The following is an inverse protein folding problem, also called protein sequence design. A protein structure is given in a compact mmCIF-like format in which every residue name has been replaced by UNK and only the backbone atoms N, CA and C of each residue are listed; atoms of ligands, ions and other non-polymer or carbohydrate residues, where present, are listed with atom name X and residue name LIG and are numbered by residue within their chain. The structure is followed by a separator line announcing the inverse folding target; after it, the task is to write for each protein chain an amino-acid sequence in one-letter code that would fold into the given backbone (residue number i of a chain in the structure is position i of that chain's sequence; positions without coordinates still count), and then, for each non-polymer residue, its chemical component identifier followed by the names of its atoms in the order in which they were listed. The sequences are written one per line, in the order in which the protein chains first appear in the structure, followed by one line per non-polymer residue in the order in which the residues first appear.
data_IF_816674588155
#
_entry.id   IF_816674588155
#
_cell.length_a   1.000
_cell.length_b   1.000
_cell.length_c   1.000
_cell.angle_alpha   90.00
_cell.angle_beta   90.00
_cell.angle_gamma   90.00
#
_symmetry.space_group_name_H-M   'P 1'
#
loop_
_entity.id
_entity.type
_entity.pdbx_description
1 polymer ?
#
# COMPACT_ATOMS: atom_id res chain seq x y z
N UNK A 1 -20.11 -25.54 -5.68
CA UNK A 1 -19.98 -24.62 -6.80
C UNK A 1 -18.82 -24.35 -7.71
N UNK A 2 -18.11 -24.09 -8.39
CA UNK A 2 -16.52 -23.23 -8.22
C UNK A 2 -16.86 -21.82 -7.78
N UNK A 3 -15.65 -21.65 -7.09
CA UNK A 3 -15.46 -20.34 -6.38
C UNK A 3 -15.56 -19.16 -7.47
N UNK A 4 -17.02 -18.65 -8.16
CA UNK A 4 -16.85 -17.84 -9.03
C UNK A 4 -16.52 -16.83 -9.27
N UNK A 5 -15.57 -16.00 -8.04
CA UNK A 5 -14.66 -15.16 -7.64
C UNK A 5 -13.24 -15.90 -8.43
N UNK A 6 -13.15 -16.76 -8.43
CA UNK A 6 -11.64 -16.96 -8.61
C UNK A 6 -11.40 -16.89 -10.38
N UNK A 7 -12.96 -16.16 -10.79
CA UNK A 7 -12.82 -16.08 -12.34
C UNK A 7 -12.55 -14.33 -12.73
N UNK A 8 -12.77 -13.73 -11.84
CA UNK A 8 -12.37 -12.00 -11.70
C UNK A 8 -11.25 -11.47 -12.76
N UNK A 9 -10.21 -12.35 -12.74
CA UNK A 9 -9.30 -11.45 -13.25
C UNK A 9 -9.53 -11.86 -15.12
N UNK A 10 -9.99 -13.38 -15.15
CA UNK A 10 -10.21 -13.54 -16.58
C UNK A 10 -11.54 -13.02 -17.33
N UNK A 11 -12.23 -13.03 -16.45
CA UNK A 11 -13.71 -11.64 -16.95
C UNK A 11 -13.16 -10.41 -17.03
N UNK A 12 -12.32 -9.97 -15.78
CA UNK A 12 -12.23 -8.64 -16.52
C UNK A 12 -11.34 -8.55 -17.97
N UNK A 13 -10.20 -9.52 -18.30
CA UNK A 13 -9.48 -9.26 -19.41
C UNK A 13 -10.30 -9.31 -20.72
N UNK A 14 -11.21 -10.42 -20.63
CA UNK A 14 -12.73 -10.92 -21.29
C UNK A 14 -13.21 -9.42 -21.44
N UNK A 15 -14.26 -8.81 -20.88
CA UNK A 15 -14.82 -7.46 -20.92
C UNK A 15 -14.03 -6.79 -21.82
N UNK A 16 -12.86 -6.73 -21.38
CA UNK A 16 -11.73 -5.28 -22.01
C UNK A 16 -12.00 -5.47 -23.41
N UNK A 17 -11.30 -6.69 -23.60
CA UNK A 17 -10.96 -7.67 -24.74
C UNK A 17 -12.42 -7.54 -26.04
N UNK A 18 -13.57 -7.41 -25.24
CA UNK A 18 -15.07 -7.64 -26.01
C UNK A 18 -15.00 -5.93 -26.52
N UNK A 19 -15.05 -5.02 -25.22
CA UNK A 19 -15.70 -4.00 -24.84
C UNK A 19 -14.57 -2.67 -26.04
N UNK A 20 -13.24 -3.39 -26.49
CA UNK A 20 -12.23 -2.87 -26.74
C UNK A 20 -11.69 -1.90 -26.10
N UNK A 21 -11.77 -1.42 -24.55
CA UNK A 21 -11.46 -0.68 -23.33
C UNK A 21 -12.55 0.05 -23.31
N UNK A 22 -13.75 0.35 -23.87
CA UNK A 22 -14.93 1.54 -23.83
C UNK A 22 -15.34 1.31 -22.62
N UNK A 23 -16.12 2.51 -21.88
CA UNK A 23 -16.55 2.31 -20.82
C UNK A 23 -18.75 2.52 -21.06
N UNK A 24 -18.97 2.33 -22.42
CA UNK A 24 -20.26 2.50 -22.82
C UNK A 24 -20.58 1.01 -23.74
N UNK A 25 -20.20 0.44 -23.54
CA UNK A 25 -20.83 -0.91 -24.30
C UNK A 25 -20.86 -2.01 -23.36
N UNK A 26 -22.06 -2.46 -23.35
CA UNK A 26 -22.87 -3.59 -22.86
C UNK A 26 -21.83 -4.78 -23.44
N UNK A 27 -21.65 -5.61 -22.53
CA UNK A 27 -20.84 -6.80 -22.86
C UNK A 27 -21.99 -8.00 -22.37
N UNK A 28 -22.27 -8.82 -22.64
CA UNK A 28 -23.15 -10.32 -22.08
C UNK A 28 -22.11 -11.01 -21.66
N UNK A 29 -22.16 -11.29 -20.49
CA UNK A 29 -21.21 -12.11 -20.00
C UNK A 29 -21.34 -13.92 -19.86
N UNK A 30 -22.29 -14.30 -20.60
CA UNK A 30 -23.15 -15.35 -20.96
C UNK A 30 -21.77 -16.60 -21.48
N UNK A 31 -21.58 -16.01 -22.61
CA UNK A 31 -20.67 -16.35 -23.55
C UNK A 31 -19.27 -16.87 -22.59
N UNK A 32 -18.69 -16.07 -21.91
CA UNK A 32 -17.58 -16.24 -20.92
C UNK A 32 -18.09 -16.86 -19.93
N UNK A 33 -18.99 -17.35 -18.88
CA UNK A 33 -19.67 -18.22 -17.65
C UNK A 33 -19.82 -19.03 -18.41
N UNK A 34 -20.22 -19.54 -19.84
CA UNK A 34 -20.25 -20.88 -20.04
C UNK A 34 -18.99 -21.91 -20.80
N UNK A 35 -18.38 -21.04 -21.34
CA UNK A 35 -16.69 -21.05 -21.13
C UNK A 35 -15.97 -21.50 -20.23
N UNK A 36 -16.12 -20.98 -19.02
CA UNK A 36 -15.59 -21.40 -17.41
C UNK A 36 -16.79 -22.66 -17.11
N UNK A 37 -17.32 -22.86 -17.65
CA UNK A 37 -18.57 -23.70 -16.47
C UNK A 37 -18.91 -23.61 -15.53
N UNK A 38 -19.83 -21.89 -15.40
CA UNK A 38 -20.25 -21.05 -14.49
C UNK A 38 -21.53 -21.29 -15.27
N UNK A 39 -22.76 -21.34 -14.15
CA UNK A 39 -23.96 -21.45 -14.68
C UNK A 39 -24.57 -19.62 -14.64
N UNK A 40 -26.08 -19.56 -14.98
CA UNK A 40 -26.67 -17.95 -14.85
C UNK A 40 -26.28 -17.36 -13.38
N UNK A 41 -26.33 -18.14 -12.70
CA UNK A 41 -26.43 -17.98 -10.84
C UNK A 41 -24.83 -17.61 -10.55
N UNK A 42 -24.12 -18.72 -10.74
CA UNK A 42 -22.57 -17.81 -11.06
C UNK A 42 -21.67 -16.98 -12.02
N UNK A 43 -22.79 -16.47 -12.37
CA UNK A 43 -22.49 -15.90 -13.68
C UNK A 43 -22.72 -14.31 -12.71
N UNK A 44 -23.62 -13.94 -12.66
CA UNK A 44 -24.47 -12.84 -11.87
C UNK A 44 -23.42 -12.72 -10.31
N UNK A 45 -23.21 -14.10 -9.92
CA UNK A 45 -22.24 -13.86 -8.87
C UNK A 45 -21.02 -13.12 -8.88
N UNK A 46 -20.31 -13.72 -9.79
CA UNK A 46 -19.10 -12.92 -10.57
C UNK A 46 -19.24 -11.48 -10.26
N UNK A 47 -20.48 -11.10 -11.99
CA UNK A 47 -20.74 -10.15 -12.11
C UNK A 47 -21.07 -9.19 -11.03
N UNK A 48 -21.61 -9.57 -9.92
CA UNK A 48 -21.59 -8.37 -8.56
C UNK A 48 -20.90 -8.46 -7.61
N UNK A 49 -19.54 -9.67 -7.62
CA UNK A 49 -18.59 -9.27 -6.93
C UNK A 49 -17.61 -8.36 -8.11
N UNK A 50 -17.66 -8.29 -8.80
CA UNK A 50 -16.63 -7.49 -9.84
C UNK A 50 -17.21 -5.73 -9.51
N UNK A 51 -18.60 -5.85 -9.63
CA UNK A 51 -19.56 -4.40 -9.51
C UNK A 51 -18.78 -3.78 -8.16
N UNK A 52 -19.38 -4.82 -6.90
CA UNK A 52 -18.59 -4.29 -5.79
C UNK A 52 -17.61 -3.83 -5.37
N UNK A 53 -16.44 -4.49 -5.86
CA UNK A 53 -14.81 -3.94 -5.85
C UNK A 53 -15.15 -2.12 -7.20
N UNK A 54 -16.13 -2.17 -7.74
CA UNK A 54 -16.13 -0.93 -8.84
C UNK A 54 -15.41 -1.14 -10.35
N UNK A 55 -14.82 -2.62 -10.24
CA UNK A 55 -14.22 -2.90 -11.50
C UNK A 55 -15.71 -2.68 -12.62
N UNK A 56 -16.85 -2.93 -12.68
CA UNK A 56 -17.52 -3.49 -13.71
C UNK A 56 -18.85 -2.80 -13.03
N UNK A 57 -19.94 -2.03 -14.10
CA UNK A 57 -21.56 -1.82 -13.38
C UNK A 57 -22.56 -2.89 -14.50
N UNK A 58 -23.67 -3.13 -13.59
CA UNK A 58 -24.33 -3.91 -13.90
C UNK A 58 -26.05 -3.28 -14.44
N UNK A 59 -25.59 -1.92 -14.35
CA UNK A 59 -26.59 -0.96 -15.30
C UNK A 59 -27.02 -1.26 -16.52
N UNK A 60 -26.64 -2.27 -17.33
CA UNK A 60 -27.19 -2.60 -18.61
C UNK A 60 -27.59 -4.72 -18.36
N UNK A 61 -27.34 -4.40 -16.75
CA UNK A 61 -28.20 -6.04 -16.71
C UNK A 61 -29.52 -6.19 -15.91
N UNK A 62 -30.59 -6.49 -17.66
CA UNK A 62 -31.84 -6.38 -16.80
C UNK A 62 -32.55 -7.73 -16.13
N UNK A 63 -34.22 -8.27 -16.14
CA UNK A 63 -34.16 -9.39 -16.07
C UNK A 63 -33.73 -10.76 -17.30
N UNK A 64 -32.83 -10.25 -18.16
CA UNK A 64 -32.47 -11.34 -18.83
C UNK A 64 -30.84 -11.88 -18.94
N UNK A 65 -29.72 -11.92 -19.56
CA UNK A 65 -28.68 -12.23 -19.28
C UNK A 65 -27.93 -11.27 -18.20
N UNK A 66 -26.60 -12.02 -17.85
CA UNK A 66 -26.14 -11.04 -17.10
C UNK A 66 -25.05 -10.30 -18.17
N UNK A 67 -25.31 -9.07 -17.96
CA UNK A 67 -23.95 -7.38 -18.77
C UNK A 67 -23.46 -6.80 -18.24
N UNK A 68 -21.99 -6.92 -18.50
CA UNK A 68 -20.74 -6.15 -17.70
C UNK A 68 -21.02 -4.75 -18.52
N UNK A 69 -20.65 -3.69 -18.26
CA UNK A 69 -20.29 -2.68 -18.45
C UNK A 69 -19.06 -2.44 -17.93
N UNK A 70 -17.97 -1.90 -18.67
CA UNK A 70 -16.50 -1.34 -17.70
C UNK A 70 -16.43 -0.20 -16.89
N UNK A 71 -15.53 0.02 -15.97
CA UNK A 71 -15.64 1.51 -14.77
C UNK A 71 -14.23 1.73 -15.77
N UNK A 72 -14.00 3.02 -15.51
CA UNK A 72 -12.98 3.71 -16.09
C UNK A 72 -11.44 3.02 -14.47
N UNK A 73 -11.98 2.70 -13.21
CA UNK A 73 -11.35 2.10 -12.47
C UNK A 73 -11.00 0.61 -12.78
N UNK A 74 -11.96 0.02 -13.40
CA UNK A 74 -11.81 -1.69 -14.24
C UNK A 74 -11.02 -1.59 -15.51
N UNK A 75 -10.97 -0.50 -16.40
CA UNK A 75 -9.94 -0.54 -17.54
C UNK A 75 -8.51 -0.30 -17.08
N UNK A 76 -8.66 0.86 -15.77
CA UNK A 76 -6.64 0.83 -15.40
C UNK A 76 -6.64 -0.23 -14.38
N UNK A 77 -7.12 -1.04 -13.55
CA UNK A 77 -6.91 -1.76 -13.26
C UNK A 77 -6.54 -3.22 -14.41
N UNK A 78 -7.18 -3.22 -15.12
CA UNK A 78 -6.70 -4.76 -16.47
C UNK A 78 -5.78 -4.10 -16.72
N UNK A 79 -5.27 -2.94 -17.19
CA UNK A 79 -3.82 -2.47 -17.77
C UNK A 79 -3.02 -2.46 -17.08
N UNK A 80 -3.36 -1.78 -15.28
CA UNK A 80 -2.30 -2.39 -14.58
C UNK A 80 -1.75 -3.59 -14.31
N UNK A 81 -2.83 -4.84 -14.07
CA UNK A 81 -2.28 -6.17 -14.15
C UNK A 81 -1.65 -6.60 -15.10
N UNK A 82 -1.95 -6.05 -16.48
CA UNK A 82 -1.37 -6.35 -18.01
C UNK A 82 0.19 -6.03 -17.66
N UNK A 83 0.13 -4.83 -17.14
CA UNK A 83 1.69 -4.30 -17.30
C UNK A 83 2.51 -5.24 -16.37
N UNK A 84 1.75 -5.20 -14.85
CA UNK A 84 2.91 -6.50 -13.93
C UNK A 84 3.22 -7.85 -14.38
N UNK A 85 2.04 -8.29 -15.51
CA UNK A 85 2.39 -9.64 -16.36
C UNK A 85 3.50 -9.12 -16.72
N UNK A 86 3.26 -8.33 -17.85
CA UNK A 86 4.36 -8.48 -18.70
C UNK A 86 5.80 -7.86 -18.19
N UNK A 87 6.41 -7.52 -16.83
CA UNK A 87 7.74 -7.36 -16.16
C UNK A 87 7.91 -8.89 -16.12
N UNK A 88 8.81 -9.00 -16.56
CA UNK A 88 9.48 -10.84 -16.48
C UNK A 88 9.80 -10.72 -15.05
N UNK A 89 10.62 -9.80 -14.26
CA UNK A 89 11.06 -9.88 -12.49
C UNK A 89 10.16 -9.86 -11.62
N UNK A 90 8.83 -9.24 -11.96
CA UNK A 90 7.74 -9.72 -11.22
C UNK A 90 6.90 -11.16 -11.01
N UNK A 91 7.02 -11.55 -12.79
CA UNK A 91 6.73 -13.20 -12.97
C UNK A 91 7.48 -13.98 -12.12
N UNK A 92 8.73 -13.84 -12.61
CA UNK A 92 9.72 -14.45 -12.03
C UNK A 92 9.42 -14.37 -10.05
N UNK A 93 8.84 -13.46 -9.74
CA UNK A 93 9.19 -13.52 -7.94
C UNK A 93 8.12 -14.32 -7.99
N UNK A 94 6.51 -13.78 -8.33
CA UNK A 94 5.56 -14.58 -8.14
C UNK A 94 5.24 -16.06 -8.80
N UNK A 95 6.05 -16.47 -9.46
CA UNK A 95 6.13 -18.13 -9.84
C UNK A 95 7.04 -18.86 -8.62
N UNK A 96 8.18 -18.01 -8.47
CA UNK A 96 9.18 -19.00 -7.05
C UNK A 96 8.20 -18.67 -5.90
N UNK A 97 7.45 -18.12 -5.55
CA UNK A 97 6.63 -17.85 -4.41
C UNK A 97 5.75 -18.81 -4.44
N UNK A 98 4.72 -19.03 -5.55
CA UNK A 98 3.16 -19.93 -5.75
C UNK A 98 3.86 -21.25 -5.60
N UNK A 99 5.39 -21.70 -6.46
CA UNK A 99 6.37 -23.23 -6.54
C UNK A 99 6.30 -23.16 -5.30
N UNK A 100 6.78 -22.52 -4.26
CA UNK A 100 7.32 -22.56 -2.85
C UNK A 100 6.63 -23.24 -1.68
N UNK A 101 4.97 -22.16 -2.10
CA UNK A 101 3.86 -22.47 -1.53
C UNK A 101 3.11 -23.90 -1.73
N UNK A 102 3.35 -24.40 -3.09
CA UNK A 102 2.68 -25.65 -3.75
C UNK A 102 3.52 -26.43 -2.99
N UNK A 103 4.84 -26.60 -3.33
CA UNK A 103 5.46 -27.49 -2.39
C UNK A 103 5.00 -27.96 -0.90
N UNK A 104 4.85 -26.58 -0.11
CA UNK A 104 4.75 -26.87 1.19
C UNK A 104 3.22 -27.71 1.08
N UNK A 105 2.07 -27.04 0.39
CA UNK A 105 0.99 -28.28 0.32
C UNK A 105 0.89 -29.88 0.16
N UNK A 106 1.93 -30.04 -1.28
CA UNK A 106 2.47 -31.24 -1.41
C UNK A 106 2.94 -32.27 -0.26
N UNK A 107 4.12 -31.23 1.21
CA UNK A 107 4.41 -31.99 2.26
C UNK A 107 3.13 -32.53 2.79
N UNK A 108 2.38 -31.41 3.35
CA UNK A 108 1.36 -31.46 4.37
C UNK A 108 0.50 -32.74 3.95
N UNK A 109 0.06 -32.61 2.39
CA UNK A 109 -0.58 -33.72 1.78
C UNK A 109 0.29 -35.53 1.44
N UNK A 110 1.51 -35.21 2.20
CA UNK A 110 2.31 -36.70 1.99
C UNK A 110 3.00 -37.39 1.09
N UNK A 111 2.92 -35.99 -0.01
CA UNK A 111 3.42 -36.44 -1.31
C UNK A 111 5.19 -36.34 -1.31
N UNK A 112 5.66 -37.47 -1.56
CA UNK A 112 7.46 -37.57 -1.39
C UNK A 112 7.65 -37.51 -2.74
N UNK A 113 8.43 -36.56 -3.02
CA UNK A 113 9.31 -35.69 -4.44
C UNK A 113 8.41 -35.76 -5.64
N UNK A 114 6.91 -34.58 -5.34
CA UNK A 114 6.26 -34.22 -6.27
C UNK A 114 7.10 -33.83 -7.48
N UNK A 115 6.29 -33.93 -9.02
CA UNK A 115 6.60 -33.63 -10.25
C UNK A 115 6.92 -32.52 -10.36
N UNK A 116 7.61 -31.31 -10.34
CA UNK A 116 7.79 -30.07 -10.45
C UNK A 116 6.92 -29.45 -11.08
N UNK A 117 6.76 -30.23 -12.63
CA UNK A 117 5.68 -29.93 -14.32
C UNK A 117 4.97 -30.00 -13.46
N UNK A 118 4.10 -30.60 -12.69
CA UNK A 118 2.47 -30.45 -12.19
C UNK A 118 2.32 -29.34 -11.55
N UNK A 119 2.86 -28.37 -10.90
CA UNK A 119 2.53 -27.46 -10.73
C UNK A 119 1.76 -26.23 -11.75
N UNK A 120 2.21 -25.95 -12.72
CA UNK A 120 1.82 -25.64 -14.14
C UNK A 120 0.24 -26.07 -13.61
N UNK A 121 -0.53 -27.25 -13.74
CA UNK A 121 -1.83 -27.23 -13.71
C UNK A 121 -2.57 -27.06 -12.54
N UNK A 122 -1.57 -26.39 -11.25
CA UNK A 122 -2.35 -25.86 -9.70
C UNK A 122 -2.94 -24.67 -10.23
N UNK A 123 -4.21 -24.36 -9.41
CA UNK A 123 -4.56 -22.94 -9.05
C UNK A 123 -3.20 -21.85 -8.83
N UNK A 124 -2.33 -22.66 -7.93
CA UNK A 124 -1.41 -21.27 -7.52
C UNK A 124 -0.65 -21.09 -8.81
N UNK A 125 -0.45 -21.87 -9.93
CA UNK A 125 0.32 -21.05 -11.02
C UNK A 125 -0.49 -20.41 -11.65
N UNK A 126 -1.32 -19.71 -11.43
CA UNK A 126 -2.39 -18.88 -11.97
C UNK A 126 -1.66 -17.50 -11.37
N UNK A 127 -1.26 -16.28 -11.86
CA UNK A 127 -0.89 -14.71 -11.27
C UNK A 127 -1.71 -14.11 -12.62
N UNK A 128 -2.38 -13.08 -11.74
CA UNK A 128 -2.82 -11.78 -12.74
C UNK A 128 -3.85 -12.61 -13.63
N UNK A 129 -4.37 -13.68 -13.65
CA UNK A 129 -5.63 -14.11 -14.84
C UNK A 129 -4.36 -15.43 -15.68
N UNK A 130 -3.04 -15.21 -15.80
CA UNK A 130 -2.51 -16.29 -16.50
C UNK A 130 -1.25 -16.88 -15.80
N UNK A 131 -1.09 -18.30 -16.40
CA UNK A 131 -0.44 -19.53 -15.71
C UNK A 131 0.83 -19.58 -16.29
N UNK A 132 1.77 -19.85 -15.53
CA UNK A 132 2.78 -20.14 -15.59
C UNK A 132 3.37 -20.57 -16.82
N UNK A 133 4.60 -20.41 -17.24
CA UNK A 133 4.96 -21.19 -19.12
C UNK A 133 5.96 -22.11 -17.61
N UNK A 134 6.00 -23.69 -18.57
CA UNK A 134 6.87 -24.50 -18.23
C UNK A 134 8.76 -24.01 -17.65
N UNK A 135 8.75 -23.06 -18.69
CA UNK A 135 10.21 -22.49 -18.47
C UNK A 135 10.72 -21.80 -17.67
N UNK A 136 9.74 -21.10 -16.71
CA UNK A 136 9.27 -20.11 -16.05
C UNK A 136 9.46 -20.99 -14.67
N UNK A 137 8.65 -22.17 -14.53
CA UNK A 137 8.30 -22.83 -13.42
C UNK A 137 10.00 -23.39 -13.42
N UNK A 138 10.87 -23.95 -14.31
CA UNK A 138 12.19 -24.75 -14.77
C UNK A 138 13.29 -23.24 -13.66
N UNK A 139 13.17 -22.42 -14.09
CA UNK A 139 13.66 -21.44 -14.03
C UNK A 139 13.42 -20.94 -12.38
N UNK A 140 12.54 -21.06 -11.82
CA UNK A 140 11.36 -21.08 -10.40
C UNK A 140 12.28 -22.06 -9.51
N UNK A 141 12.17 -23.09 -9.90
CA UNK A 141 12.89 -24.87 -9.51
C UNK A 141 13.97 -24.56 -9.38
N UNK A 142 15.12 -24.57 -10.21
CA UNK A 142 16.65 -24.32 -9.98
C UNK A 142 16.51 -22.73 -9.41
N UNK A 143 16.19 -21.65 -9.32
CA UNK A 143 16.91 -20.68 -8.28
C UNK A 143 16.15 -20.68 -6.93
N UNK A 144 15.29 -21.80 -6.20
CA UNK A 144 14.99 -22.41 -5.37
C UNK A 144 15.69 -23.18 -5.10
N UNK A 145 16.49 -24.15 -5.44
CA UNK A 145 17.10 -25.55 -4.90
C UNK A 145 18.42 -24.21 -4.83
N UNK A 146 18.71 -23.96 -5.84
CA UNK A 146 20.39 -22.99 -5.84
C UNK A 146 20.29 -22.00 -4.36
N UNK A 147 19.21 -21.74 -3.53
CA UNK A 147 18.93 -21.02 -2.33
C UNK A 147 18.14 -22.27 -1.38
N UNK A 148 18.55 -23.51 -1.55
CA UNK A 148 18.41 -24.53 -0.60
C UNK A 148 17.07 -24.17 0.00
N UNK A 149 16.02 -23.78 -0.59
CA UNK A 149 14.56 -23.66 -0.15
C UNK A 149 14.14 -25.15 -0.23
N UNK A 150 14.49 -25.38 -1.73
CA UNK A 150 13.61 -26.85 -1.99
C UNK A 150 15.33 -28.16 -2.38
N UNK A 151 14.75 -28.95 -2.64
CA UNK A 151 15.73 -30.00 -2.84
C UNK A 151 15.40 -31.08 -3.85
N UNK A 152 15.93 -31.80 -4.75
CA UNK A 152 15.68 -32.93 -5.85
C UNK A 152 16.71 -33.19 -6.48
N UNK A 153 16.09 -34.21 -7.71
CA UNK A 153 17.28 -34.75 -8.46
C UNK A 153 16.98 -33.56 -10.16
N UNK A 154 18.21 -33.54 -10.33
CA UNK A 154 18.17 -32.51 -12.00
C UNK A 154 18.54 -33.51 -12.99
N UNK A 155 18.24 -33.53 -13.95
CA UNK A 155 18.36 -33.87 -15.03
C UNK A 155 19.05 -32.65 -16.50
N UNK A 156 20.03 -33.57 -16.83
CA UNK A 156 21.06 -32.24 -17.82
C UNK A 156 20.25 -31.76 -19.03
N UNK A 157 18.71 -31.99 -19.14
CA UNK A 157 17.81 -31.78 -20.05
C UNK A 157 17.06 -30.51 -19.62
N UNK A 158 16.38 -30.15 -18.33
CA UNK A 158 15.63 -29.37 -17.95
C UNK A 158 16.90 -28.56 -17.07
N UNK A 159 16.17 -27.52 -16.86
CA UNK A 159 16.50 -26.48 -15.40
C UNK A 159 16.41 -26.46 -13.80
N UNK A 160 16.54 -26.98 -13.21
CA UNK A 160 16.27 -27.00 -12.14
C UNK A 160 15.66 -28.75 -11.79
N UNK A 161 15.13 -29.24 -10.61
CA UNK A 161 14.63 -30.25 -10.42
C UNK A 161 13.54 -30.66 -10.67
N UNK A 162 13.61 -32.07 -11.43
CA UNK A 162 12.51 -32.38 -12.46
C UNK A 162 11.18 -32.90 -10.99
N UNK A 163 12.02 -33.28 -10.09
CA UNK A 163 11.04 -34.02 -8.84
C UNK A 163 11.73 -33.31 -7.91
N UNK A 164 11.14 -32.36 -6.23
CA UNK A 164 11.58 -31.88 -5.67
C UNK A 164 10.95 -31.93 -4.24
N UNK A 165 11.59 -31.72 -3.39
CA UNK A 165 10.69 -31.61 -1.94
C UNK A 165 11.17 -30.30 -0.96
N UNK A 166 10.15 -29.44 -0.17
CA UNK A 166 10.41 -28.20 0.01
C UNK A 166 11.03 -28.75 1.55
N UNK A 167 12.70 -28.13 1.65
CA UNK A 167 13.41 -27.65 3.04
C UNK A 167 12.68 -27.55 3.86
N UNK A 168 13.60 -27.79 5.13
CA UNK A 168 13.31 -27.10 6.59
C UNK A 168 12.94 -25.06 6.17
N UNK A 169 14.86 -25.06 5.80
CA UNK A 169 14.28 -23.37 5.15
C UNK A 169 13.13 -23.01 4.54
N UNK A 170 12.55 -24.12 3.24
CA UNK A 170 11.90 -23.86 2.53
C UNK A 170 10.38 -23.66 3.32
N UNK A 171 10.43 -23.90 3.65
CA UNK A 171 9.20 -24.19 5.08
C UNK A 171 8.90 -22.79 6.09
N UNK A 172 10.00 -22.56 6.73
CA UNK A 172 10.47 -21.26 7.84
C UNK A 172 9.76 -20.02 6.54
N UNK A 173 10.36 -20.43 5.06
CA UNK A 173 9.65 -19.00 4.05
C UNK A 173 8.38 -18.97 3.96
N UNK A 174 7.91 -20.47 3.81
CA UNK A 174 6.51 -20.05 3.58
C UNK A 174 5.55 -20.09 5.09
N UNK A 175 5.69 -20.09 5.82
CA UNK A 175 5.04 -20.06 7.64
C UNK A 175 5.48 -18.81 7.55
N UNK A 176 6.50 -18.36 7.70
CA UNK A 176 6.91 -16.78 8.28
C UNK A 176 6.90 -15.97 7.29
N UNK A 177 7.08 -16.40 6.31
CA UNK A 177 7.25 -15.34 5.03
C UNK A 177 5.68 -15.12 3.89
N UNK A 178 5.08 -15.81 4.11
CA UNK A 178 3.98 -16.21 2.98
C UNK A 178 4.35 -16.41 2.06
N UNK A 179 5.90 -17.70 2.18
CA UNK A 179 6.41 -17.57 0.94
C UNK A 179 7.14 -16.68 -0.11
N UNK A 180 7.43 -15.36 0.35
CA UNK A 180 7.86 -14.47 0.11
C UNK A 180 9.74 -14.27 0.09
N UNK A 181 9.99 -14.99 -1.05
CA UNK A 181 11.20 -15.48 -0.93
C UNK A 181 12.43 -14.71 -0.86
N UNK A 182 11.91 -13.35 -1.59
CA UNK A 182 13.11 -12.13 -1.75
C UNK A 182 13.07 -11.37 -0.17
N UNK A 183 11.80 -11.57 0.14
CA UNK A 183 12.09 -11.10 1.52
C UNK A 183 12.24 -12.02 2.40
N UNK A 184 12.43 -13.10 2.47
CA UNK A 184 12.77 -14.23 3.43
C UNK A 184 14.91 -14.37 2.85
N UNK A 185 15.31 -14.48 1.69
CA UNK A 185 16.51 -14.02 1.35
C UNK A 185 17.49 -12.61 1.80
N UNK A 186 16.43 -11.75 1.90
CA UNK A 186 16.81 -9.97 2.44
C UNK A 186 16.93 -10.33 3.97
N UNK A 187 16.18 -10.98 4.50
CA UNK A 187 16.06 -11.30 6.10
C UNK A 187 17.10 -12.27 6.60
N UNK A 188 17.45 -13.05 5.64
CA UNK A 188 18.23 -14.69 6.08
C UNK A 188 20.10 -13.49 5.53
N UNK A 189 19.93 -12.95 5.19
CA UNK A 189 21.56 -12.31 4.77
C UNK A 189 22.09 -11.59 5.80
N UNK A 190 21.16 -11.40 7.05
CA UNK A 190 21.37 -10.37 7.98
C UNK A 190 21.03 -8.97 7.59
N UNK A 191 20.03 -8.43 8.63
CA UNK A 191 20.84 -6.63 8.50
C UNK A 191 22.46 -6.78 8.86
N UNK A 192 22.88 -6.62 7.84
CA UNK A 192 24.59 -5.85 8.55
C UNK A 192 24.46 -5.52 10.32
N UNK A 193 24.83 -5.58 10.74
CA UNK A 193 24.85 -5.54 12.50
C UNK A 193 23.52 -5.36 12.90
N UNK A 194 22.86 -5.67 13.43
CA UNK A 194 21.48 -5.03 13.96
C UNK A 194 21.84 -4.01 15.22
N UNK A 195 22.17 -2.94 14.47
CA UNK A 195 22.81 -1.60 15.61
C UNK A 195 21.86 -1.06 16.16
N UNK A 196 21.56 -2.03 17.78
CA UNK A 196 20.42 -1.52 18.71
C UNK A 196 20.58 -0.35 19.37
N UNK A 197 21.50 0.78 18.84
CA UNK A 197 21.91 1.94 18.83
C UNK A 197 21.68 3.40 17.43
N UNK A 198 20.35 2.78 16.86
CA UNK A 198 19.78 3.50 16.40
C UNK A 198 18.48 4.60 17.26
N UNK A 199 18.71 5.84 16.79
CA UNK A 199 18.00 6.39 17.64
C UNK A 199 16.39 6.14 17.58
N UNK A 200 15.89 5.66 18.64
CA UNK A 200 14.38 5.32 18.28
C UNK A 200 13.65 6.76 18.53
N UNK A 201 12.54 7.33 17.37
CA UNK A 201 11.94 8.60 17.88
C UNK A 201 10.95 8.34 18.49
N UNK A 202 9.85 8.81 19.83
CA UNK A 202 8.64 8.91 20.14
C UNK A 202 8.71 9.89 19.63
N UNK A 203 7.48 10.55 19.02
CA UNK A 203 6.61 11.60 19.19
C UNK A 203 7.24 12.23 17.19
N UNK A 204 6.85 13.57 17.21
CA UNK A 204 7.20 14.27 16.11
C UNK A 204 7.96 14.29 15.47
N UNK A 205 8.80 14.54 14.35
CA UNK A 205 10.07 14.67 13.82
C UNK A 205 9.97 15.64 12.66
N UNK A 206 9.09 16.43 13.06
CA UNK A 206 8.73 17.53 11.81
C UNK A 206 10.17 18.39 11.55
N UNK A 207 10.77 18.68 10.54
CA UNK A 207 11.71 19.22 9.98
C UNK A 207 12.85 18.93 10.81
N UNK A 208 13.33 17.66 11.11
CA UNK A 208 14.60 17.20 11.85
C UNK A 208 15.12 16.19 10.29
N UNK A 209 16.64 16.91 10.32
CA UNK A 209 17.26 16.19 9.32
C UNK A 209 18.17 15.23 10.32
N UNK A 210 18.41 13.91 9.74
CA UNK A 210 18.78 12.53 10.40
C UNK A 210 19.81 12.42 9.48
N UNK A 211 21.16 12.07 10.41
CA UNK A 211 22.32 11.38 9.45
C UNK A 211 22.70 10.11 10.94
N UNK A 212 22.84 8.94 10.68
CA UNK A 212 22.98 8.49 11.36
C UNK A 212 23.54 6.85 10.84
N UNK A 213 24.90 6.28 11.02
CA UNK A 213 25.47 5.43 10.85
C UNK A 213 26.55 5.73 9.74
N UNK A 214 27.02 6.82 9.51
CA UNK A 214 27.42 7.58 8.03
C UNK A 214 28.70 7.54 8.49
N UNK A 215 30.24 6.93 8.07
CA UNK A 215 31.64 6.99 8.13
C UNK A 215 31.71 8.97 7.75
N UNK A 216 31.59 9.45 7.12
CA UNK A 216 31.50 10.73 6.57
C UNK A 216 29.86 11.64 5.94
N UNK A 217 29.46 12.86 6.65
CA UNK A 217 28.52 13.38 5.90
C UNK A 217 27.99 14.82 5.76
N UNK A 218 27.63 15.70 4.92
CA UNK A 218 27.62 17.22 4.41
C UNK A 218 26.61 16.97 4.66
N UNK A 219 25.41 17.70 5.59
CA UNK A 219 23.62 17.86 5.71
C UNK A 219 23.93 19.76 5.41
N UNK A 220 23.04 20.36 4.28
CA UNK A 220 22.89 20.84 4.13
C UNK A 220 21.22 21.04 3.96
N UNK A 221 20.89 22.60 5.08
CA UNK A 221 19.63 22.80 5.56
C UNK A 221 19.37 24.31 4.95
N UNK A 222 18.50 24.43 4.39
CA UNK A 222 17.78 25.80 3.45
C UNK A 222 16.96 25.83 4.24
N UNK A 223 16.92 26.71 5.54
CA UNK A 223 15.45 27.00 5.77
C UNK A 223 14.91 28.43 5.16
N UNK A 224 13.45 27.99 4.84
CA UNK A 224 13.18 29.11 4.41
C UNK A 224 12.59 30.09 5.13
N UNK A 225 13.42 31.28 4.65
CA UNK A 225 13.24 32.59 5.46
C UNK A 225 11.27 33.14 5.84
N UNK A 226 11.45 33.09 6.95
CA UNK A 226 9.93 33.81 7.23
C UNK A 226 10.07 35.19 6.08
N UNK A 227 8.63 35.77 5.28
CA UNK A 227 8.69 36.37 4.56
C UNK A 227 8.38 37.60 5.60
N UNK A 228 9.21 38.69 4.87
CA UNK A 228 9.74 39.74 5.74
C UNK A 228 8.32 40.57 5.82
N UNK A 229 8.16 41.29 7.58
CA UNK A 229 6.75 41.67 7.82
C UNK A 229 6.10 40.52 8.85
N UNK A 230 5.93 39.40 8.58
CA UNK A 230 5.48 38.77 9.30
C UNK A 230 6.38 37.82 10.17
N UNK A 231 7.55 37.95 10.79
CA UNK A 231 8.38 37.38 11.91
C UNK A 231 7.66 37.55 13.10
N UNK A 232 7.45 38.71 13.82
CA UNK A 232 6.52 38.44 15.03
C UNK A 232 5.33 37.79 14.93
N UNK A 233 4.89 37.46 13.77
CA UNK A 233 3.78 36.41 13.69
C UNK A 233 4.04 35.00 13.97
N UNK A 234 5.20 34.79 13.08
CA UNK A 234 5.50 33.56 12.90
C UNK A 234 6.75 33.02 14.57
N UNK A 235 6.62 34.10 14.93
CA UNK A 235 7.51 33.69 16.71
C UNK A 235 6.34 33.75 18.04
N UNK A 236 5.31 34.56 17.61
CA UNK A 236 3.58 34.34 18.34
C UNK A 236 3.33 32.90 18.88
N UNK A 237 3.13 32.48 17.45
CA UNK A 237 2.26 31.24 16.78
C UNK A 237 3.69 29.95 17.57
N UNK A 238 4.54 30.29 16.92
CA UNK A 238 5.43 29.11 17.64
C UNK A 238 5.83 29.09 19.12
N UNK A 239 5.15 30.16 19.71
CA UNK A 239 5.47 30.38 21.12
C UNK A 239 4.40 29.68 21.88
N UNK A 240 2.98 29.31 21.03
CA UNK A 240 1.74 28.56 21.79
C UNK A 240 1.70 27.65 21.32
N UNK A 241 2.69 26.81 20.12
CA UNK A 241 3.00 25.80 20.19
C UNK A 241 3.77 25.16 20.84
N UNK A 242 4.66 26.14 21.43
CA UNK A 242 5.57 25.31 22.31
C UNK A 242 5.16 25.23 23.95
N UNK A 243 4.00 26.21 23.82
CA UNK A 243 3.29 25.79 25.34
C UNK A 243 1.65 25.01 25.17
N UNK A 244 1.33 24.59 24.20
CA UNK A 244 0.33 23.65 23.77
C UNK A 244 0.30 22.56 24.76
N UNK A 245 1.72 21.63 25.10
CA UNK A 245 1.29 20.28 25.63
C UNK A 245 1.10 20.64 27.19
N UNK A 246 1.63 21.82 27.88
CA UNK A 246 0.89 22.60 29.45
C UNK A 246 -0.65 23.16 29.35
N UNK A 247 -1.42 22.95 28.41
CA UNK A 247 -2.55 23.60 28.44
C UNK A 247 -3.62 22.09 28.34
N UNK A 248 -3.27 21.18 28.88
CA UNK A 248 -3.70 20.16 29.42
C UNK A 248 -5.26 19.75 28.61
N UNK A 249 -5.44 20.13 27.41
CA UNK A 249 -6.23 19.89 26.43
C UNK A 249 -6.56 18.60 26.73
N UNK A 250 -7.93 18.29 25.96
CA UNK A 250 -8.11 16.81 25.19
C UNK A 250 -7.20 16.61 24.13
N UNK A 251 -6.59 15.84 23.33
CA UNK A 251 -6.24 15.26 22.38
C UNK A 251 -6.51 15.91 21.17
N UNK A 252 -7.83 15.41 21.27
CA UNK A 252 -8.60 16.17 19.54
C UNK A 252 -8.40 17.59 19.70
N UNK A 253 -8.98 18.64 20.33
CA UNK A 253 -8.60 20.24 20.91
C UNK A 253 -7.49 20.27 20.50
N UNK A 254 -6.01 19.51 21.08
CA UNK A 254 -4.86 19.80 20.95
C UNK A 254 -4.62 20.01 19.34
N UNK A 255 -4.44 18.66 18.59
CA UNK A 255 -4.57 18.53 17.08
C UNK A 255 -5.41 19.32 16.64
N UNK A 256 -6.31 19.50 16.32
CA UNK A 256 -6.91 21.21 16.12
C UNK A 256 -6.06 22.43 16.29
N UNK A 257 -6.02 22.88 17.03
CA UNK A 257 -4.71 24.55 17.56
C UNK A 257 -3.37 23.28 16.54
N UNK A 258 -3.11 22.50 16.97
CA UNK A 258 -1.63 22.16 15.98
C UNK A 258 -1.53 22.25 14.77
N UNK A 259 -2.94 21.72 13.80
CA UNK A 259 -2.83 22.09 12.65
C UNK A 259 -3.71 23.69 12.47
N UNK A 260 -4.35 24.29 13.04
CA UNK A 260 -4.24 25.69 12.76
C UNK A 260 -3.17 26.35 12.86
N UNK A 261 -2.20 26.11 13.88
CA UNK A 261 -1.38 26.90 14.04
C UNK A 261 0.14 26.66 13.06
N UNK A 262 -0.19 25.45 12.62
CA UNK A 262 1.15 24.80 11.66
C UNK A 262 0.75 25.69 10.21
N UNK A 263 -0.61 25.84 9.47
CA UNK A 263 -0.88 26.18 8.83
C UNK A 263 -0.62 27.66 8.92
N UNK A 264 -0.77 28.23 9.57
CA UNK A 264 -0.10 30.09 9.93
C UNK A 264 1.35 29.97 9.39
N UNK A 265 1.53 28.97 10.58
CA UNK A 265 3.31 29.02 9.77
C UNK A 265 4.06 28.23 8.47
N UNK A 266 3.01 27.63 7.88
CA UNK A 266 3.11 27.28 6.57
C UNK A 266 3.10 28.67 5.80
N UNK A 267 1.78 28.90 5.76
CA UNK A 267 1.56 30.11 4.95
C UNK A 267 2.32 31.34 5.23
N UNK A 268 3.63 32.07 6.08
CA UNK A 268 3.48 33.02 6.51
C UNK A 268 5.07 32.59 5.46
N UNK A 269 6.02 31.53 5.88
CA UNK A 269 6.82 30.94 4.95
C UNK A 269 6.82 30.67 3.60
N UNK A 270 5.94 31.00 2.64
CA UNK A 270 5.64 30.89 1.90
C UNK A 270 6.72 32.41 0.95
N UNK A 271 6.81 32.23 -0.08
CA UNK A 271 7.72 33.44 -1.11
C UNK A 271 6.68 34.70 -0.95
N UNK A 272 5.50 34.08 -1.30
CA UNK A 272 4.30 35.24 -1.11
C UNK A 272 3.45 35.08 -0.55
N UNK A 273 3.52 35.25 1.12
CA UNK A 273 2.23 34.88 1.59
C UNK A 273 0.76 36.02 1.41
N UNK A 274 -0.23 34.90 1.39
CA UNK A 274 -1.81 36.05 0.98
C UNK A 274 -2.05 36.78 2.43
N UNK A 275 -2.22 37.64 2.44
CA UNK A 275 -2.71 38.77 3.82
C UNK A 275 -4.08 37.88 3.90
N UNK A 276 -4.64 37.99 2.89
CA UNK A 276 -6.40 37.27 3.35
C UNK A 276 -6.64 35.89 3.71
N UNK A 277 -5.24 34.52 3.51
CA UNK A 277 -4.92 33.57 4.27
C UNK A 277 -4.46 33.58 5.22
N UNK A 278 -3.60 34.45 5.59
CA UNK A 278 -3.12 34.56 6.54
C UNK A 278 -4.07 35.15 7.96
N UNK A 279 -4.88 35.66 7.41
CA UNK A 279 -5.95 36.57 8.60
C UNK A 279 -7.02 35.55 8.55
N UNK A 280 -7.47 34.58 8.07
CA UNK A 280 -8.58 33.84 7.80
C UNK A 280 -7.81 32.56 8.56
N UNK A 281 -6.52 31.86 8.33
CA UNK A 281 -6.41 30.76 9.58
C UNK A 281 -5.88 31.44 11.07
N UNK A 282 -5.32 32.72 11.32
CA UNK A 282 -5.63 33.53 12.45
C UNK A 282 -6.83 33.40 12.81
N UNK A 283 -7.71 33.92 12.37
CA UNK A 283 -9.24 33.75 12.68
C UNK A 283 -8.88 32.50 13.67
N UNK A 284 -9.36 31.41 12.81
CA UNK A 284 -9.30 29.84 13.16
C UNK A 284 -8.86 29.45 14.31
N UNK A 285 -7.42 29.99 14.49
CA UNK A 285 -6.16 29.90 15.79
C UNK A 285 -6.49 30.87 17.34
N UNK A 286 -7.11 32.34 16.71
CA UNK A 286 -8.10 33.14 17.80
C UNK A 286 -9.43 32.18 17.93
N UNK A 287 -10.37 31.49 16.87
CA UNK A 287 -11.30 30.97 17.80
C UNK A 287 -11.02 29.73 18.50
N UNK A 288 -10.02 28.97 18.49
CA UNK A 288 -9.67 27.70 19.39
C UNK A 288 -9.55 28.49 21.13
N UNK A 289 -8.51 29.47 20.51
CA UNK A 289 -8.05 29.94 22.34
C UNK A 289 -8.84 30.86 22.92
N UNK A 290 -9.80 31.58 22.66
CA UNK A 290 -11.02 32.38 23.28
C UNK A 290 -11.57 31.61 23.91
N UNK A 291 -12.30 30.56 24.09
CA UNK A 291 -13.39 30.03 24.68
C UNK A 291 -11.94 29.14 25.93
N UNK A 292 -10.64 29.13 25.55
CA UNK A 292 -9.78 28.60 26.88
C UNK A 292 -9.74 29.94 27.64
N UNK A 293 -9.08 30.72 26.96
CA UNK A 293 -8.99 32.29 28.01
C UNK A 293 -10.34 32.90 28.23
N UNK A 294 -11.56 32.01 28.21
CA UNK A 294 -12.73 32.93 28.39
C UNK A 294 -13.39 31.65 29.82
N UNK A 295 -13.24 30.52 30.35
CA UNK A 295 -13.66 29.49 30.00
C UNK A 295 -13.01 28.05 30.65
N UNK A 296 -11.67 28.20 30.82
CA UNK A 296 -10.83 27.23 31.21
C UNK A 296 -11.08 26.79 32.81
N UNK A 297 -11.10 25.81 33.15
CA UNK A 297 -11.29 25.33 34.15
C UNK A 297 -9.95 25.35 35.45
N UNK A 298 -8.83 25.66 34.51
CA UNK A 298 -7.46 25.83 35.66
C UNK A 298 -7.14 27.09 34.96
N UNK A 299 -7.40 28.18 36.12
CA UNK A 299 -6.81 29.10 35.97
C UNK A 299 -5.40 29.56 35.16
N UNK A 300 -3.93 28.61 35.40
CA UNK A 300 -2.77 28.71 34.48
C UNK A 300 -2.93 28.32 32.75
N UNK A 301 -3.93 27.43 32.14
CA UNK A 301 -4.64 27.68 31.40
C UNK A 301 -5.02 28.77 30.67
N UNK A 302 -6.14 29.50 31.59
CA UNK A 302 -6.72 30.35 30.76
C UNK A 302 -5.79 31.99 30.92
N UNK A 303 -4.54 31.79 31.68
CA UNK A 303 -3.27 32.80 31.88
C UNK A 303 -2.59 32.31 30.14
N UNK A 304 -2.16 31.19 30.13
CA UNK A 304 -1.29 30.98 29.03
C UNK A 304 -2.42 31.34 27.73
N UNK A 305 -3.47 30.83 27.57
CA UNK A 305 -4.24 31.52 26.52
C UNK A 305 -4.54 32.80 26.26
N UNK A 306 -4.71 33.49 27.14
CA UNK A 306 -5.04 34.86 27.16
C UNK A 306 -3.78 35.65 26.71
N UNK A 307 -1.96 35.04 27.37
CA UNK A 307 -1.18 35.38 26.70
C UNK A 307 -0.84 35.46 25.53
N UNK A 308 -1.17 33.64 24.34
CA UNK A 308 -1.05 33.63 23.02
C UNK A 308 -1.84 34.43 22.24
N UNK A 309 -3.14 35.06 23.00
CA UNK A 309 -4.16 35.72 22.17
C UNK A 309 -3.52 37.62 21.96
N UNK A 310 -2.97 37.96 23.28
CA UNK A 310 -1.93 39.04 23.38
C UNK A 310 -0.96 39.28 22.51
N UNK A 311 -0.20 38.30 22.32
CA UNK A 311 0.65 38.05 21.55
C UNK A 311 0.41 37.75 20.09
N UNK A 312 -0.64 37.25 20.17
CA UNK A 312 -0.96 37.17 18.64
C UNK A 312 -1.38 38.85 18.38
N UNK A 313 -1.93 39.28 18.92
CA UNK A 313 -2.81 40.40 18.74
C UNK A 313 -1.24 41.77 18.64
N UNK A 314 -0.45 41.61 19.43
CA UNK A 314 0.69 42.49 18.85
C UNK A 314 1.26 42.13 17.59
N UNK A 315 1.38 41.31 17.26
CA UNK A 315 2.34 40.92 15.92
C UNK A 315 1.35 41.30 15.07
N UNK A 316 0.45 41.75 15.03
CA UNK A 316 -0.56 42.22 13.65
C UNK A 316 -0.06 43.71 13.22
#
# INVERSE_FOLDING_TARGET
MPNAVAFRDQLMDWVYEKAHGSVTENIPIMEFAEGVGLNRDGAYTLLRFCRDQGLLNDKASGMGNPCALLTSYGIADVLERRRRRADPALRAGACRTGLLRWFYRQRIAQVHMPITGEFGDDDEALWEGTRFSDIEIEDAAEYLADKRLIKGVNVDQLRGPVRAEITSEGIDCVTDWEGNVSQYLRDQRGYGPTNYHGPVIHGNAQGGQWAWGNRDVTQNQTTPAVAPGFEPLAEAVAAILKQLPAFGLDPDDQLDIEAAANEVLAEVQQRDPEPRRVRRVLAALKGFLMPLALDAAREEVRELAQQGLDQINASL
#
